data_IF_631655884616
#
_entry.id   IF_631655884616
#
_cell.length_a   1.000
_cell.length_b   1.000
_cell.length_c   1.000
_cell.angle_alpha   90.00
_cell.angle_beta   90.00
_cell.angle_gamma   90.00
#
_symmetry.space_group_name_H-M   'P 1'
#
loop_
_entity.id
_entity.type
_entity.pdbx_description
1 polymer ?
#
# COMPACT_ATOMS: atom_id res chain seq x y z
N UNK A 1 9.21 14.68 3.12
CA UNK A 1 8.86 15.16 2.10
C UNK A 1 7.11 15.08 1.94
N UNK A 2 6.27 15.71 1.95
CA UNK A 2 4.93 15.94 2.01
C UNK A 2 4.22 14.80 0.73
N UNK A 3 3.16 14.17 0.96
CA UNK A 3 2.31 13.13 0.41
C UNK A 3 1.11 14.52 -0.48
N UNK A 4 1.17 14.37 -1.53
CA UNK A 4 0.00 14.94 -2.33
C UNK A 4 -0.68 14.60 -3.29
N UNK A 5 -1.98 14.38 -3.11
CA UNK A 5 -2.80 13.83 -4.42
C UNK A 5 -3.57 15.42 -5.01
N UNK A 6 -3.28 15.22 -6.68
CA UNK A 6 -3.54 15.73 -7.67
C UNK A 6 -4.93 16.12 -7.24
N UNK A 7 -5.85 15.15 -6.82
CA UNK A 7 -7.36 15.53 -7.13
C UNK A 7 -7.20 14.39 -6.08
N UNK A 8 -8.67 14.61 -4.68
CA UNK A 8 -8.79 13.66 -3.85
C UNK A 8 -8.66 14.09 -2.45
N UNK A 9 -8.94 13.21 -0.97
CA UNK A 9 -7.92 13.71 -0.34
C UNK A 9 -7.67 12.44 0.51
N UNK A 10 -6.76 12.69 1.53
CA UNK A 10 -6.48 11.92 2.56
C UNK A 10 -6.78 12.12 3.82
N UNK A 11 -7.50 10.60 4.74
CA UNK A 11 -8.27 10.77 5.42
C UNK A 11 -7.03 11.38 6.32
N UNK A 12 -8.31 11.43 8.07
CA UNK A 12 -7.28 11.90 8.97
C UNK A 12 -6.43 10.98 9.50
N UNK A 13 -5.55 11.65 10.58
CA UNK A 13 -4.39 10.44 11.02
C UNK A 13 -5.53 9.29 11.78
N UNK A 14 -4.53 8.09 11.57
CA UNK A 14 -4.80 7.31 12.36
C UNK A 14 -4.57 6.70 13.49
N UNK A 15 -5.42 6.07 13.77
CA UNK A 15 -5.38 5.98 15.67
C UNK A 15 -3.88 5.41 16.11
N UNK A 16 -2.19 5.96 16.72
CA UNK A 16 -1.50 5.78 17.17
C UNK A 16 -1.23 4.35 17.46
N UNK A 17 -2.25 4.05 18.79
CA UNK A 17 -2.42 2.25 19.01
C UNK A 17 -2.64 1.58 17.68
N UNK A 18 -3.33 1.91 16.57
CA UNK A 18 -3.49 0.89 15.88
C UNK A 18 -2.63 0.67 14.89
N UNK A 19 -1.94 1.73 14.69
CA UNK A 19 -0.36 1.59 13.52
C UNK A 19 0.69 0.87 14.68
N UNK A 20 0.62 1.34 15.99
CA UNK A 20 1.80 0.76 16.75
C UNK A 20 1.23 -0.94 16.43
N UNK A 21 -0.07 -1.46 16.81
CA UNK A 21 -0.44 -2.95 16.42
C UNK A 21 -0.08 -3.56 15.14
N UNK A 22 0.12 -2.77 14.38
CA UNK A 22 -0.14 -3.31 12.95
C UNK A 22 1.07 -4.32 13.03
N UNK A 23 2.13 -4.09 13.72
CA UNK A 23 3.12 -5.46 12.76
C UNK A 23 3.07 -6.51 13.79
N UNK A 24 2.09 -6.30 14.92
CA UNK A 24 1.95 -7.99 15.80
C UNK A 24 1.16 -8.47 14.95
N UNK A 25 0.15 -8.01 14.41
CA UNK A 25 -1.55 -8.12 13.59
C UNK A 25 -0.98 -8.41 12.50
N UNK A 26 -0.04 -8.34 11.57
CA UNK A 26 0.04 -8.36 10.47
C UNK A 26 1.38 -9.25 10.23
N UNK A 27 2.17 -9.50 11.08
CA UNK A 27 3.36 -10.80 10.99
C UNK A 27 4.73 -10.00 10.60
N UNK A 28 4.70 -8.51 10.19
CA UNK A 28 5.48 -7.83 9.24
C UNK A 28 5.93 -6.48 9.64
N UNK A 29 7.36 -6.39 10.26
CA UNK A 29 7.44 -4.91 10.49
C UNK A 29 7.59 -4.32 9.34
N UNK A 30 6.83 -2.88 9.71
CA UNK A 30 6.48 -1.79 8.73
C UNK A 30 7.40 -0.88 8.44
N UNK A 31 7.55 -1.21 7.06
CA UNK A 31 8.63 0.12 6.58
C UNK A 31 8.20 1.81 7.16
N UNK A 32 8.78 2.28 7.97
CA UNK A 32 9.19 3.76 8.59
C UNK A 32 8.53 4.65 8.04
N UNK A 33 8.41 4.73 6.78
CA UNK A 33 8.22 5.47 5.93
C UNK A 33 6.32 5.64 5.55
N UNK A 34 5.62 4.18 5.49
CA UNK A 34 4.40 4.17 5.47
C UNK A 34 3.75 3.91 6.85
N UNK A 35 4.37 3.71 8.35
CA UNK A 35 3.83 3.81 9.20
C UNK A 35 3.83 5.09 9.56
N UNK A 36 4.73 6.47 9.56
CA UNK A 36 4.07 7.80 9.20
C UNK A 36 3.48 8.42 8.52
N UNK A 37 3.14 8.10 7.36
CA UNK A 37 2.18 7.90 6.31
C UNK A 37 1.06 7.70 6.85
N UNK A 38 0.60 6.62 7.66
CA UNK A 38 -0.37 6.09 8.27
C UNK A 38 -1.06 7.28 9.53
N UNK A 39 0.21 7.71 10.09
CA UNK A 39 -0.06 8.12 11.56
C UNK A 39 -0.37 9.99 10.95
N UNK A 40 0.18 10.54 9.67
CA UNK A 40 -0.40 11.63 9.21
C UNK A 40 -2.28 11.83 8.57
N UNK A 41 -2.18 10.29 7.50
CA UNK A 41 -3.10 9.78 6.78
C UNK A 41 -3.55 8.92 6.75
N UNK A 42 -4.48 8.36 7.67
CA UNK A 42 -5.01 6.89 7.29
C UNK A 42 -5.51 6.64 6.53
N UNK A 43 -5.04 6.06 5.34
CA UNK A 43 -5.30 6.03 3.46
C UNK A 43 -6.41 7.22 3.10
N UNK A 44 -7.04 7.13 2.24
CA UNK A 44 -7.53 8.00 1.73
C UNK A 44 -7.66 8.04 -0.09
N UNK A 45 -8.05 8.38 -0.84
CA UNK A 45 -8.37 8.42 -2.02
C UNK A 45 -7.88 9.63 -3.03
N UNK A 46 -7.91 9.24 -3.73
CA UNK A 46 -7.79 10.48 -5.25
C UNK A 46 -6.63 10.06 -6.09
N UNK A 47 -6.08 11.48 -6.91
CA UNK A 47 -5.43 10.43 -8.01
C UNK A 47 -3.84 11.03 -7.93
N UNK A 48 -2.50 11.10 -8.27
CA UNK A 48 -1.49 11.43 -8.46
C UNK A 48 -0.92 11.35 -9.70
N UNK A 49 -0.81 12.66 -10.47
CA UNK A 49 -1.35 12.44 -12.16
C UNK A 49 -2.58 12.63 -12.72
N UNK A 50 -2.55 11.28 -13.11
CA UNK A 50 -3.21 10.64 -14.02
C UNK A 50 -3.64 9.45 -13.28
N UNK A 51 -2.86 9.02 -12.32
CA UNK A 51 -3.08 7.73 -11.75
C UNK A 51 -4.30 7.30 -10.55
N UNK A 52 -5.26 6.87 -10.52
CA UNK A 52 -5.84 6.87 -9.20
C UNK A 52 -5.53 5.84 -8.42
N UNK A 53 -5.52 6.15 -7.37
CA UNK A 53 -5.05 5.14 -6.35
C UNK A 53 -6.01 5.65 -5.00
N UNK A 54 -6.57 4.30 -4.11
CA UNK A 54 -7.39 4.12 -2.82
C UNK A 54 -6.09 3.59 -2.23
N UNK A 55 -5.93 4.24 -1.61
CA UNK A 55 -5.07 3.76 0.30
C UNK A 55 -5.77 3.06 1.23
N UNK A 56 -5.65 2.15 1.80
CA UNK A 56 -6.74 0.87 2.29
C UNK A 56 -6.02 2.24 4.06
N UNK A 57 -7.14 2.33 5.02
CA UNK A 57 -6.74 2.34 6.27
C UNK A 57 -5.85 1.50 7.19
N UNK A 58 -5.47 2.06 7.91
CA UNK A 58 -4.49 1.10 8.63
C UNK A 58 -5.44 -0.46 9.38
N UNK A 59 -6.66 -0.27 10.14
CA UNK A 59 -7.69 -0.97 10.57
C UNK A 59 -8.04 -1.96 9.40
N UNK A 60 -7.89 -1.72 7.90
CA UNK A 60 -8.62 -2.65 7.13
C UNK A 60 -7.32 -3.43 6.47
N UNK A 61 -6.03 -2.78 7.12
CA UNK A 61 -4.92 -3.58 6.17
C UNK A 61 -5.19 -5.21 6.23
N UNK A 62 -5.40 -5.87 7.75
CA UNK A 62 -5.45 -7.10 7.96
C UNK A 62 -6.91 -7.65 7.59
N UNK A 63 -7.77 -7.16 7.15
CA UNK A 63 -9.35 -7.71 7.04
C UNK A 63 -8.72 -7.87 5.41
N UNK A 64 -8.61 -6.89 4.72
CA UNK A 64 -8.27 -7.00 2.92
C UNK A 64 -7.06 -7.90 2.60
N UNK A 65 -5.85 -8.07 3.47
CA UNK A 65 -5.16 -9.08 3.10
C UNK A 65 -5.55 -10.97 3.90
N UNK A 66 -6.51 -10.76 4.07
CA UNK A 66 -6.86 -11.86 4.43
C UNK A 66 -8.07 -12.39 3.78
N UNK A 67 -8.90 -11.39 3.08
CA UNK A 67 -10.50 -11.61 2.31
C UNK A 67 -9.71 -11.65 1.05
N UNK A 68 -8.68 -10.59 0.61
CA UNK A 68 -8.30 -11.19 -0.42
C UNK A 68 -7.50 -12.29 -0.93
N UNK A 69 -7.48 -12.96 0.51
CA UNK A 69 -6.44 -14.21 0.53
C UNK A 69 -4.91 -14.12 0.01
N UNK A 70 -4.33 -12.83 -0.11
CA UNK A 70 -3.12 -12.53 -0.60
C UNK A 70 -2.08 -13.64 -0.14
N UNK A 71 -1.77 -14.13 1.44
CA UNK A 71 -0.72 -15.18 1.46
C UNK A 71 -0.94 -16.81 0.87
N UNK A 72 -2.16 -17.07 0.45
CA UNK A 72 -2.22 -17.93 -0.77
C UNK A 72 -1.74 -17.85 -1.86
N UNK A 73 -2.72 -16.71 -2.37
CA UNK A 73 -2.05 -16.58 -3.80
C UNK A 73 -0.89 -16.11 -4.04
N UNK A 74 -0.40 -14.73 -3.24
CA UNK A 74 1.04 -14.33 -3.58
C UNK A 74 1.77 -14.01 -2.21
N UNK A 75 2.21 -15.05 -1.45
CA UNK A 75 2.55 -15.65 -0.42
C UNK A 75 4.12 -14.24 -0.06
N UNK A 76 4.36 -13.67 0.91
CA UNK A 76 5.36 -12.63 1.39
C UNK A 76 4.84 -11.26 0.66
N UNK A 77 3.45 -10.96 -0.08
CA UNK A 77 3.25 -9.52 -0.63
C UNK A 77 2.09 -9.04 0.41
N UNK A 78 2.13 -7.61 0.96
CA UNK A 78 1.56 -7.42 1.48
C UNK A 78 1.11 -5.79 0.95
N UNK A 79 -0.21 -6.21 1.06
CA UNK A 79 -1.39 -5.01 -0.06
C UNK A 79 -1.56 -3.78 1.32
N UNK A 80 -1.39 -2.71 0.26
CA UNK A 80 -1.91 -1.29 1.39
C UNK A 80 -2.40 -0.28 0.21
N UNK A 81 -2.52 -0.31 -0.77
CA UNK A 81 -3.58 0.17 -1.62
C UNK A 81 -4.21 -0.45 -2.95
N UNK A 82 -4.77 0.41 -3.73
CA UNK A 82 -5.58 -0.77 -4.47
C UNK A 82 -5.89 0.68 -5.95
N UNK A 83 -5.85 1.07 -7.15
CA UNK A 83 -5.84 1.74 -8.30
C UNK A 83 -7.39 1.95 -8.51
N UNK A 84 -8.20 0.97 -7.80
CA UNK A 84 -9.53 1.19 -7.44
C UNK A 84 -10.26 0.36 -8.81
N UNK A 85 -9.22 -0.80 -9.32
CA UNK A 85 -9.58 -1.37 -10.70
C UNK A 85 -9.13 -2.78 -10.90
N UNK A 86 -8.50 -3.35 -11.57
CA UNK A 86 -7.53 -4.81 -11.45
C UNK A 86 -6.25 -4.71 -10.93
N UNK A 87 -6.18 -4.08 -10.16
CA UNK A 87 -4.54 -3.98 -9.73
C UNK A 87 -4.23 -3.56 -8.22
N UNK A 88 -3.62 -4.01 -7.46
CA UNK A 88 -3.47 -3.72 -5.97
C UNK A 88 -1.55 -3.10 -6.02
N UNK A 89 -1.34 -2.40 -4.63
CA UNK A 89 0.14 -1.63 -4.32
C UNK A 89 -0.11 -2.63 -3.50
N UNK A 90 1.54 -3.51 -3.13
CA UNK A 90 1.78 -3.76 -1.55
C UNK A 90 3.22 -3.52 -1.61
N UNK A 91 4.18 -4.17 -0.55
CA UNK A 91 5.17 -4.42 -0.09
C UNK A 91 6.04 -5.97 -0.60
N UNK A 92 7.01 -6.06 -0.81
CA UNK A 92 7.07 -7.36 -0.75
C UNK A 92 8.06 -7.84 0.49
N UNK A 93 7.63 -8.87 1.33
CA UNK A 93 8.21 -8.71 2.66
C UNK A 93 8.85 -10.15 2.72
N UNK A 94 9.37 -10.55 1.62
CA UNK A 94 10.41 -11.39 1.46
C UNK A 94 12.02 -10.65 1.30
N UNK A 95 11.68 -9.53 0.85
CA UNK A 95 13.02 -8.38 0.86
C UNK A 95 13.36 -7.72 1.81
N UNK A 96 14.35 -7.68 2.25
CA UNK A 96 14.96 -6.64 3.94
C UNK A 96 14.51 -5.16 3.64
N UNK A 97 14.37 -4.54 2.11
CA UNK A 97 14.05 -2.83 2.01
C UNK A 97 12.92 -3.01 1.67
N UNK A 98 11.62 -4.38 1.66
CA UNK A 98 10.30 -3.72 1.81
C UNK A 98 9.98 -3.07 0.41
N UNK A 99 10.24 -3.40 -0.98
CA UNK A 99 10.09 -2.73 -2.13
C UNK A 99 8.26 -2.54 -2.63
N UNK A 100 8.38 -1.44 -2.86
CA UNK A 100 6.90 -1.60 -3.55
C UNK A 100 6.54 -1.98 -4.84
N UNK A 101 5.19 -2.78 -4.94
CA UNK A 101 5.03 -4.08 -5.90
C UNK A 101 3.34 -3.70 -6.51
N UNK A 102 3.39 -3.57 -7.65
CA UNK A 102 2.24 -3.57 -8.40
C UNK A 102 1.65 -5.30 -8.42
N UNK A 103 0.52 -5.35 -8.36
CA UNK A 103 0.15 -6.84 -8.39
C UNK A 103 -1.20 -6.55 -9.10
N UNK A 104 -1.58 -7.36 -10.09
CA UNK A 104 -3.29 -7.50 -10.53
C UNK A 104 -3.90 -8.32 -9.87
N UNK A 105 -5.52 -7.91 -9.23
CA UNK A 105 -6.33 -8.51 -8.30
C UNK A 105 -6.81 -10.02 -8.96
N UNK A 106 -7.13 -10.25 -10.22
CA UNK A 106 -7.87 -11.31 -11.20
C UNK A 106 -7.11 -12.35 -11.32
N UNK A 107 -5.63 -12.59 -11.43
CA UNK A 107 -5.13 -13.82 -11.06
C UNK A 107 -3.65 -13.55 -10.39
N UNK A 108 -4.21 -12.52 -9.03
CA UNK A 108 -3.14 -12.25 -7.71
C UNK A 108 -1.50 -13.50 -7.87
N UNK A 109 -0.80 -13.61 -8.37
CA UNK A 109 -0.11 -14.41 -8.32
C UNK A 109 1.68 -13.73 -7.78
N UNK A 110 2.07 -14.46 -6.81
CA UNK A 110 3.54 -13.51 -6.82
C UNK A 110 4.47 -13.43 -7.97
N UNK A 111 4.24 -14.46 -8.65
CA UNK A 111 5.17 -14.37 -10.12
C UNK A 111 5.15 -13.06 -11.13
N UNK A 112 3.71 -12.53 -10.82
CA UNK A 112 3.30 -11.44 -11.55
C UNK A 112 3.16 -10.45 -10.81
N UNK A 113 4.05 -9.83 -9.41
CA UNK A 113 4.54 -8.60 -8.98
C UNK A 113 5.30 -7.92 -9.72
N UNK A 114 4.62 -7.17 -9.68
CA UNK A 114 6.16 -5.93 -10.39
C UNK A 114 6.35 -5.03 -9.72
N UNK A 115 7.65 -5.01 -9.21
CA UNK A 115 8.86 -3.50 -8.46
C UNK A 115 8.46 -2.03 -8.90
N UNK A 116 7.57 -1.30 -8.51
CA UNK A 116 7.29 -0.01 -8.84
C UNK A 116 7.90 1.44 -8.53
N UNK A 117 8.69 0.80 -7.07
CA UNK A 117 9.12 1.48 -6.36
C UNK A 117 9.66 1.07 -5.34
N UNK A 118 11.01 1.56 -4.07
CA UNK A 118 11.65 1.52 -3.21
C UNK A 118 11.18 1.65 -1.95
N UNK A 119 9.92 3.26 -2.11
CA UNK A 119 9.83 3.84 -0.55
C UNK A 119 8.37 4.25 -1.27
N UNK A 120 7.25 4.79 -0.30
CA UNK A 120 6.50 5.54 -0.69
C UNK A 120 6.46 6.74 -1.93
N UNK A 121 8.17 7.37 -1.76
CA UNK A 121 8.17 8.93 -2.35
C UNK A 121 8.36 8.71 -3.51
N UNK A 122 8.54 7.60 -3.80
CA UNK A 122 9.30 6.69 -5.51
C UNK A 122 7.95 6.31 -5.80
N UNK A 123 6.92 5.37 -5.44
CA UNK A 123 5.52 5.51 -5.57
C UNK A 123 4.93 6.37 -6.77
N UNK A 124 4.60 7.41 -5.58
CA UNK A 124 4.22 9.08 -5.70
C UNK A 124 4.85 9.07 -6.85
N UNK A 125 6.36 9.39 -7.45
CA UNK A 125 6.47 9.68 -8.69
C UNK A 125 6.58 8.86 -9.58
N UNK A 126 6.85 7.61 -9.64
CA UNK A 126 6.29 6.56 -10.66
C UNK A 126 4.30 6.20 -10.60
N UNK A 127 3.60 7.31 -10.05
CA UNK A 127 2.30 7.24 -10.40
C UNK A 127 2.38 8.41 -11.42
N UNK A 128 3.02 9.53 -10.69
CA UNK A 128 2.85 10.69 -11.90
C UNK A 128 3.61 10.85 -13.09
N UNK A 129 4.39 10.54 -13.16
CA UNK A 129 5.13 9.57 -14.86
C UNK A 129 4.71 8.54 -15.05
N UNK A 130 3.28 7.88 -14.40
CA UNK A 130 2.44 7.23 -15.93
C UNK A 130 1.73 7.72 -16.61
N UNK A 131 1.78 7.87 -17.83
CA UNK A 131 1.13 8.30 -18.60
C UNK A 131 0.04 6.91 -19.42
#
# INVERSE_FOLDING_TARGET
MGYALTKGRFDPPAQAAVVDGLPASLGVTLPKDYANFLREHNGGEGFIGDSYIIFFKAEELVDFNREYEVEKYAPGILLFASNGGGEAYGFDTHDVEMPIVRIPFIFMERQSAETIARDLAGLFAALEDLK
#
